data_IF_296950361056
#
_entry.id   IF_296950361056
#
_cell.length_a   1.000
_cell.length_b   1.000
_cell.length_c   1.000
_cell.angle_alpha   90.00
_cell.angle_beta   90.00
_cell.angle_gamma   90.00
#
_symmetry.space_group_name_H-M   'P 1'
#
loop_
_entity.id
_entity.type
_entity.pdbx_description
1 polymer ?
#
# COMPACT_ATOMS: atom_id res chain seq x y z
N UNK A 1 -10.84 1.34 10.18
CA UNK A 1 -10.14 1.46 8.45
C UNK A 1 -9.82 -0.27 8.08
N UNK A 2 -9.12 -0.75 8.77
CA UNK A 2 -8.24 -2.16 8.68
C UNK A 2 -9.30 -3.09 7.88
N UNK A 3 -10.66 -3.20 8.55
CA UNK A 3 -11.27 -4.53 7.90
C UNK A 3 -12.06 -3.66 6.81
N UNK A 4 -11.93 -1.86 6.25
CA UNK A 4 -12.48 -1.71 5.35
C UNK A 4 -11.59 -1.63 4.34
N UNK A 5 -10.95 -0.46 4.34
CA UNK A 5 -9.76 -0.04 3.08
C UNK A 5 -8.58 -1.15 3.06
N UNK A 6 -8.62 -1.68 4.79
CA UNK A 6 -7.29 -2.03 4.53
C UNK A 6 -6.83 -3.76 4.05
N UNK A 7 -8.30 -4.41 3.87
CA UNK A 7 -8.70 -5.70 2.99
C UNK A 7 -8.32 -5.46 1.82
N UNK A 8 -8.38 -4.35 1.14
CA UNK A 8 -8.70 -4.13 -0.31
C UNK A 8 -7.00 -3.84 -0.53
N UNK A 9 -5.91 -3.42 0.18
CA UNK A 9 -4.88 -3.05 0.32
C UNK A 9 -4.04 -4.75 0.26
N UNK A 10 -4.34 -5.74 1.59
CA UNK A 10 -4.28 -6.43 1.51
C UNK A 10 -4.42 -7.85 0.52
N UNK A 11 -5.93 -7.60 -0.42
CA UNK A 11 -5.99 -7.74 -1.63
C UNK A 11 -5.18 -8.02 -2.62
N UNK A 12 -4.70 -6.68 -3.12
CA UNK A 12 -4.29 -5.70 -3.79
C UNK A 12 -2.61 -6.63 -4.51
N UNK A 13 -2.57 -6.41 -2.60
CA UNK A 13 -0.75 -7.43 -2.51
C UNK A 13 -0.85 -7.92 -3.09
N UNK A 14 -1.89 -9.35 -2.63
CA UNK A 14 -1.72 -10.72 -2.62
C UNK A 14 -1.85 -11.06 -4.43
N UNK A 15 -2.58 -10.07 -5.14
CA UNK A 15 -3.03 -9.97 -6.73
C UNK A 15 -1.63 -9.82 -7.17
N UNK A 16 -0.87 -8.89 -7.13
CA UNK A 16 0.22 -8.32 -7.28
C UNK A 16 1.15 -9.24 -7.71
N UNK A 17 1.55 -9.75 -6.48
CA UNK A 17 2.76 -10.69 -5.96
C UNK A 17 2.57 -11.91 -6.26
N UNK A 18 1.26 -12.39 -6.81
CA UNK A 18 0.69 -13.75 -6.70
C UNK A 18 1.47 -14.84 -5.45
N UNK A 19 1.22 -14.48 -4.78
CA UNK A 19 1.48 -15.14 -3.35
C UNK A 19 0.84 -14.97 -2.21
N UNK A 20 0.75 -15.80 -1.13
CA UNK A 20 0.05 -15.72 0.05
C UNK A 20 1.11 -15.66 1.07
N UNK A 21 0.47 -15.01 2.48
CA UNK A 21 1.37 -14.46 3.30
C UNK A 21 1.46 -15.68 4.28
N UNK A 22 3.02 -15.93 4.79
CA UNK A 22 2.80 -16.69 5.79
C UNK A 22 2.75 -16.64 7.45
N UNK A 23 3.98 -15.16 7.39
CA UNK A 23 4.06 -15.00 8.49
C UNK A 23 3.75 -13.67 9.07
N UNK A 24 3.40 -12.52 9.54
CA UNK A 24 2.95 -11.36 9.56
C UNK A 24 2.64 -11.11 10.93
N UNK A 25 2.75 -9.44 11.57
CA UNK A 25 2.42 -8.97 12.29
C UNK A 25 2.05 -7.19 12.00
N UNK A 26 1.73 -6.53 12.93
CA UNK A 26 0.52 -5.82 12.87
C UNK A 26 0.10 -5.32 13.84
N UNK A 27 0.16 -3.87 13.74
CA UNK A 27 -0.38 -2.63 14.91
C UNK A 27 -1.88 -2.38 14.13
N UNK A 28 -2.86 -1.86 15.02
CA UNK A 28 -3.98 -1.03 14.81
C UNK A 28 -4.38 0.14 16.36
N UNK A 29 -4.28 1.37 15.41
CA UNK A 29 -4.64 2.49 16.42
C UNK A 29 -5.66 3.52 15.77
N UNK A 30 -5.91 4.41 16.85
CA UNK A 30 -7.14 5.20 16.79
C UNK A 30 -6.20 6.34 17.27
N UNK A 31 -5.86 7.66 16.34
CA UNK A 31 -5.28 9.11 17.05
C UNK A 31 -6.24 9.62 17.30
N UNK A 32 -7.20 9.36 16.66
CA UNK A 32 -8.39 10.92 16.97
C UNK A 32 -9.57 9.92 17.35
N UNK A 33 -9.55 9.94 18.55
CA UNK A 33 -10.62 9.41 19.22
C UNK A 33 -12.60 10.06 19.51
N UNK A 34 -11.54 11.38 18.80
CA UNK A 34 -13.13 12.37 19.07
C UNK A 34 -13.09 12.80 17.68
N UNK A 35 -14.19 13.80 17.35
CA UNK A 35 -14.73 14.71 16.40
C UNK A 35 -15.81 15.38 16.68
N UNK A 36 -15.61 16.61 17.43
CA UNK A 36 -16.87 17.46 17.51
C UNK A 36 -17.44 16.43 19.27
N UNK A 37 -18.35 16.36 18.98
CA UNK A 37 -19.62 16.25 20.28
C UNK A 37 -19.45 14.71 19.93
N UNK A 38 -18.78 13.66 19.03
CA UNK A 38 -18.95 12.07 18.93
C UNK A 38 -17.61 11.22 18.63
N UNK A 39 -17.58 10.51 19.93
CA UNK A 39 -16.71 9.08 20.28
C UNK A 39 -16.49 8.32 18.62
N UNK A 40 -15.38 8.33 18.62
CA UNK A 40 -15.14 7.08 17.49
C UNK A 40 -14.49 6.26 18.23
N UNK A 41 -14.26 5.07 17.86
CA UNK A 41 -14.09 3.74 18.09
C UNK A 41 -13.86 3.10 17.20
N UNK A 42 -14.03 3.67 15.94
CA UNK A 42 -12.85 3.03 14.55
C UNK A 42 -11.51 3.32 14.65
N UNK A 43 -10.65 2.42 14.22
CA UNK A 43 -9.31 2.45 13.93
C UNK A 43 -9.09 3.82 12.31
N UNK A 44 -8.14 4.65 12.89
CA UNK A 44 -7.68 5.37 12.31
C UNK A 44 -6.18 5.16 11.42
N UNK A 45 -5.49 4.31 11.95
CA UNK A 45 -4.47 3.76 11.61
C UNK A 45 -4.12 2.44 11.78
N UNK A 46 -3.43 1.71 10.59
CA UNK A 46 -2.29 0.48 11.01
C UNK A 46 -1.32 0.46 10.35
N UNK A 47 -0.51 -0.97 10.34
CA UNK A 47 1.00 -0.70 10.55
C UNK A 47 0.59 -2.56 10.20
N UNK A 48 0.85 -2.95 9.18
CA UNK A 48 0.79 -4.27 8.79
C UNK A 48 2.58 -4.70 8.56
N UNK A 49 3.33 -5.75 8.67
CA UNK A 49 4.38 -6.05 7.96
C UNK A 49 4.62 -7.97 8.13
N UNK A 50 5.18 -8.27 7.19
CA UNK A 50 5.82 -10.14 6.85
C UNK A 50 6.19 -10.06 5.87
N UNK A 51 5.95 -11.75 5.72
CA UNK A 51 6.54 -12.38 4.76
C UNK A 51 5.56 -13.04 4.29
N UNK A 52 6.17 -13.71 2.88
CA UNK A 52 5.04 -14.30 2.04
C UNK A 52 5.78 -16.00 1.84
N UNK A 53 5.12 -16.45 1.36
CA UNK A 53 5.73 -18.22 1.14
C UNK A 53 6.58 -17.92 0.40
N UNK A 54 6.90 -17.42 -0.94
CA UNK A 54 7.79 -17.28 -1.82
C UNK A 54 9.28 -16.36 -1.33
N UNK A 55 9.21 -16.43 -0.10
CA UNK A 55 10.35 -15.58 0.44
C UNK A 55 10.50 -13.76 0.49
N UNK A 56 9.24 -13.50 -0.35
CA UNK A 56 8.97 -12.01 -0.88
C UNK A 56 8.54 -11.20 0.69
N UNK A 57 9.27 -10.24 1.04
CA UNK A 57 8.57 -9.30 2.77
C UNK A 57 7.46 -8.11 2.22
N UNK A 58 6.51 -7.36 2.61
CA UNK A 58 5.84 -7.01 2.82
C UNK A 58 5.49 -5.83 3.85
N UNK A 59 4.95 -4.50 3.44
CA UNK A 59 4.58 -3.45 4.64
C UNK A 59 3.77 -2.84 4.00
N UNK A 60 2.44 -2.90 5.33
CA UNK A 60 0.94 -2.46 3.88
C UNK A 60 1.04 -1.03 5.52
N UNK A 61 0.63 -0.04 5.30
CA UNK A 61 0.50 1.08 6.51
C UNK A 61 -0.43 2.25 5.69
N UNK A 62 -1.85 2.58 7.10
CA UNK A 62 -2.75 3.36 6.82
C UNK A 62 -2.38 4.26 8.02
N UNK A 63 -2.40 5.35 7.56
CA UNK A 63 -2.45 6.60 8.91
C UNK A 63 -3.24 7.78 8.20
N UNK A 64 -4.93 7.77 8.73
CA UNK A 64 -5.75 8.76 8.12
C UNK A 64 -6.17 9.84 8.89
N UNK A 65 -5.69 10.37 10.10
CA UNK A 65 -5.81 10.74 11.64
C UNK A 65 -4.88 11.79 11.43
N UNK A 66 -4.37 12.26 10.45
CA UNK A 66 -2.95 13.13 10.49
C UNK A 66 -3.07 14.36 9.54
N UNK A 67 -2.68 15.48 9.56
CA UNK A 67 -2.58 16.74 8.81
C UNK A 67 -1.48 16.37 7.79
N UNK A 68 -1.61 16.93 6.59
CA UNK A 68 -0.65 16.86 5.45
C UNK A 68 -0.08 15.57 5.51
N UNK A 69 -0.45 14.44 5.21
CA UNK A 69 -0.23 13.05 5.25
C UNK A 69 0.68 13.04 3.97
N UNK A 70 1.40 11.95 3.73
CA UNK A 70 2.26 11.60 2.39
C UNK A 70 1.69 11.13 0.99
N UNK A 71 0.47 11.19 1.08
CA UNK A 71 -0.31 10.68 0.27
C UNK A 71 -0.22 9.13 -0.09
N UNK A 72 -0.48 8.50 -1.23
CA UNK A 72 -1.00 7.28 -1.27
C UNK A 72 0.36 6.77 -2.39
N UNK A 73 0.90 5.53 -1.91
CA UNK A 73 2.21 5.44 -2.48
C UNK A 73 1.96 3.84 -2.27
N UNK A 74 2.67 3.15 -3.86
CA UNK A 74 2.87 1.76 -4.07
C UNK A 74 4.20 1.33 -4.16
N UNK A 75 4.99 0.60 -3.87
CA UNK A 75 6.10 0.47 -4.27
C UNK A 75 6.34 -1.02 -4.28
N UNK A 76 6.77 -1.89 -5.44
CA UNK A 76 7.49 -3.16 -5.68
C UNK A 76 8.94 -3.49 -5.79
N UNK A 77 9.63 -3.94 -5.40
CA UNK A 77 10.71 -3.74 -5.56
C UNK A 77 11.37 -5.66 -5.78
N UNK A 78 11.63 -5.68 -7.15
CA UNK A 78 12.23 -6.98 -8.04
C UNK A 78 13.06 -7.52 -8.08
N UNK A 79 13.86 -8.41 -8.78
CA UNK A 79 14.83 -8.57 -9.44
C UNK A 79 15.11 -8.04 -10.49
N UNK A 80 14.08 -7.92 -11.41
CA UNK A 80 14.23 -6.83 -12.79
C UNK A 80 14.30 -5.44 -12.56
N UNK A 81 13.82 -5.04 -11.75
CA UNK A 81 13.75 -3.64 -11.40
C UNK A 81 12.92 -3.34 -10.52
N UNK A 82 12.32 -2.05 -10.02
CA UNK A 82 11.35 -1.15 -9.54
C UNK A 82 10.55 -0.99 -10.04
N UNK A 83 8.81 -0.91 -9.72
CA UNK A 83 7.90 0.18 -9.59
C UNK A 83 7.12 1.03 -8.97
N UNK A 84 7.01 2.17 -8.76
CA UNK A 84 6.56 2.97 -7.98
C UNK A 84 5.34 3.95 -8.64
N UNK A 85 4.07 3.56 -7.32
CA UNK A 85 3.07 4.13 -7.92
C UNK A 85 2.69 5.59 -7.27
N UNK A 86 3.12 6.43 -6.90
CA UNK A 86 2.19 7.81 -6.46
C UNK A 86 0.86 8.88 -6.78
N UNK A 87 0.32 9.02 -5.65
CA UNK A 87 -0.79 9.54 -5.86
C UNK A 87 -1.87 8.79 -6.74
N UNK A 88 -1.99 7.81 -7.45
CA UNK A 88 -2.79 7.10 -8.42
C UNK A 88 -2.36 8.02 -9.56
N UNK A 89 -1.38 9.05 -9.98
CA UNK A 89 -0.80 9.65 -10.62
C UNK A 89 0.04 9.50 -11.13
N UNK A 90 1.57 9.16 -10.79
CA UNK A 90 2.68 8.98 -11.14
C UNK A 90 3.56 7.67 -11.00
N UNK A 91 3.05 7.00 -12.33
CA UNK A 91 4.09 5.59 -12.37
C UNK A 91 5.20 5.75 -12.53
N UNK A 92 6.15 5.20 -11.98
CA UNK A 92 7.50 5.36 -12.48
C UNK A 92 8.28 3.74 -12.30
N UNK A 93 8.96 3.56 -12.99
CA UNK A 93 9.53 1.88 -13.75
C UNK A 93 11.20 2.64 -13.82
N UNK A 94 11.73 1.62 -13.06
CA UNK A 94 13.22 1.74 -13.52
C UNK A 94 13.61 0.12 -13.17
N UNK A 95 14.35 -0.44 -14.48
CA UNK A 95 15.28 -1.99 -14.01
C UNK A 95 16.46 -1.82 -13.38
N UNK A 96 16.73 -3.05 -13.08
CA UNK A 96 18.16 -3.00 -11.82
C UNK A 96 19.17 -2.32 -12.59
N UNK A 97 19.88 -1.88 -11.58
CA UNK A 97 21.09 -0.65 -11.66
C UNK A 97 20.76 0.33 -12.67
N UNK A 98 19.84 0.63 -12.81
CA UNK A 98 19.04 2.13 -13.61
C UNK A 98 18.03 3.31 -13.36
N UNK A 99 17.91 4.34 -13.39
CA UNK A 99 17.06 5.28 -12.66
C UNK A 99 16.19 5.16 -13.06
N UNK A 100 15.31 5.31 -11.79
CA UNK A 100 13.43 5.35 -12.21
C UNK A 100 13.27 6.53 -13.20
N UNK A 101 12.33 6.33 -13.98
CA UNK A 101 11.93 6.84 -14.99
C UNK A 101 10.72 6.95 -14.80
N UNK A 102 9.95 8.14 -14.84
CA UNK A 102 8.26 8.49 -14.89
C UNK A 102 7.68 7.66 -16.55
N UNK A 103 6.77 6.81 -16.45
CA UNK A 103 5.93 6.08 -17.44
C UNK A 103 4.79 7.04 -17.59
N UNK A 104 4.86 7.51 -18.75
CA UNK A 104 3.44 7.80 -19.38
C UNK A 104 2.47 6.74 -19.96
N UNK A 105 1.20 6.09 -19.27
CA UNK A 105 0.44 5.44 -19.84
C UNK A 105 -0.33 6.46 -20.57
N UNK A 106 -0.59 5.87 -21.75
CA UNK A 106 -1.57 7.15 -23.03
C UNK A 106 -2.21 5.59 -23.03
N UNK A 107 -3.36 5.50 -22.43
CA UNK A 107 -4.54 4.96 -22.90
C UNK A 107 -4.72 3.74 -22.29
N UNK A 108 -5.35 3.58 -21.00
CA UNK A 108 -5.09 1.94 -20.03
C UNK A 108 -6.23 1.20 -21.35
N UNK A 109 -6.41 0.37 -22.45
CA UNK A 109 -7.54 -0.10 -23.03
C UNK A 109 -7.34 -1.20 -22.12
N UNK A 110 -8.49 -0.99 -20.90
CA UNK A 110 -9.05 -2.27 -20.23
C UNK A 110 -9.85 -3.07 -21.38
N UNK A 111 -9.42 -4.29 -21.62
CA UNK A 111 -10.12 -5.53 -22.69
C UNK A 111 -10.98 -5.37 -21.66
N UNK A 112 -12.34 -5.55 -21.83
CA UNK A 112 -13.08 -6.48 -21.00
C UNK A 112 -13.11 -7.69 -21.34
#
# INVERSE_FOLDING_TARGET
MLGALGTHMVDCLMWLVKDEMEDYSGFVHTHVPQTGLKQRDADDAFFIQGKMRDNSTFSVQLISGVNHAFGSNLRIFGSSGTITLTDDKELFFGKSKEKLNKINVSNPEITS
#
